data_IF_240782306151
#
_entry.id   IF_240782306151
#
_cell.length_a   1.000
_cell.length_b   1.000
_cell.length_c   1.000
_cell.angle_alpha   90.00
_cell.angle_beta   90.00
_cell.angle_gamma   90.00
#
_symmetry.space_group_name_H-M   'P 1'
#
loop_
_entity.id
_entity.type
_entity.pdbx_description
1 polymer ?
#
# COMPACT_ATOMS: atom_id res chain seq x y z
N UNK A 1 17.92 -17.53 32.98
CA UNK A 1 17.09 -16.40 33.06
C UNK A 1 16.98 -16.12 31.63
N UNK A 2 16.15 -16.58 30.85
CA UNK A 2 15.90 -16.15 29.58
C UNK A 2 15.34 -14.29 29.39
N UNK A 3 16.54 -13.57 28.83
CA UNK A 3 16.29 -12.31 28.74
C UNK A 3 15.06 -12.42 27.42
N UNK A 4 13.77 -11.50 28.11
CA UNK A 4 12.70 -11.31 27.05
C UNK A 4 13.50 -10.16 26.14
N UNK A 5 14.44 -10.97 25.06
CA UNK A 5 14.84 -10.19 24.21
C UNK A 5 13.55 -10.05 23.26
N UNK A 6 13.38 -8.32 23.17
CA UNK A 6 12.37 -8.00 22.69
C UNK A 6 12.42 -8.11 21.49
N UNK A 7 11.28 -7.88 20.08
CA UNK A 7 11.48 -8.67 18.62
C UNK A 7 12.22 -7.54 18.52
N UNK A 8 13.58 -8.32 17.63
CA UNK A 8 14.60 -7.11 16.85
C UNK A 8 13.92 -6.44 15.71
N UNK A 9 14.81 -5.27 15.86
CA UNK A 9 14.51 -4.24 14.55
C UNK A 9 14.71 -4.76 13.43
N UNK A 10 15.13 -5.21 12.94
CA UNK A 10 16.05 -5.66 11.88
C UNK A 10 15.68 -7.31 11.48
N UNK A 11 15.52 -8.02 10.36
CA UNK A 11 15.19 -9.16 9.83
C UNK A 11 16.13 -10.33 10.70
N UNK A 12 15.70 -10.92 10.57
CA UNK A 12 16.25 -12.77 11.15
C UNK A 12 16.03 -13.79 10.04
N UNK A 13 17.14 -14.54 9.71
CA UNK A 13 16.96 -15.32 8.97
C UNK A 13 15.47 -16.27 8.71
N UNK A 14 15.39 -16.91 10.06
CA UNK A 14 13.68 -17.02 9.94
C UNK A 14 12.23 -16.24 10.18
N UNK A 15 12.63 -14.86 10.21
CA UNK A 15 11.37 -14.15 10.50
C UNK A 15 11.45 -12.60 9.90
N UNK A 16 10.83 -11.60 9.86
CA UNK A 16 10.72 -10.46 9.88
C UNK A 16 11.18 -9.58 11.06
N UNK A 17 11.73 -8.70 11.45
CA UNK A 17 12.22 -7.96 12.25
C UNK A 17 10.80 -6.63 12.77
N UNK A 18 10.59 -5.81 13.42
CA UNK A 18 10.08 -5.10 13.72
C UNK A 18 9.68 -4.16 12.71
N UNK A 19 10.77 -3.49 12.01
CA UNK A 19 10.43 -2.37 11.28
C UNK A 19 10.47 -2.67 9.84
N UNK A 20 10.32 -4.27 9.12
CA UNK A 20 9.64 -4.37 8.34
C UNK A 20 8.46 -4.87 8.49
N UNK A 21 7.83 -5.31 9.43
CA UNK A 21 6.41 -5.58 9.83
C UNK A 21 5.98 -4.51 9.58
N UNK A 22 5.99 -3.38 10.73
CA UNK A 22 5.76 -1.68 10.97
C UNK A 22 5.40 -1.17 9.35
N UNK A 23 6.76 -1.10 8.41
CA UNK A 23 6.46 -0.31 6.87
C UNK A 23 5.70 -1.50 6.26
N UNK A 24 4.99 -2.78 6.65
CA UNK A 24 4.11 -3.74 5.88
C UNK A 24 2.64 -3.54 6.14
N UNK A 25 2.57 -3.28 7.54
CA UNK A 25 0.86 -3.08 8.31
C UNK A 25 0.90 -2.03 7.88
N UNK A 26 1.38 -1.05 7.79
CA UNK A 26 1.12 0.57 7.67
C UNK A 26 0.62 0.67 6.50
N UNK A 27 1.55 0.17 5.73
CA UNK A 27 1.29 0.32 4.02
C UNK A 27 -0.30 -0.73 3.38
N UNK A 28 -0.51 -1.89 4.27
CA UNK A 28 -1.87 -2.20 3.97
C UNK A 28 -2.92 -1.86 4.74
N UNK A 29 -2.81 -1.30 6.09
CA UNK A 29 -3.87 -0.51 6.25
C UNK A 29 -4.21 1.31 5.60
N UNK A 30 -3.33 1.79 4.95
CA UNK A 30 -3.37 2.66 4.37
C UNK A 30 -3.95 2.53 3.06
N UNK A 31 -3.80 1.70 2.35
CA UNK A 31 -4.15 0.99 1.01
C UNK A 31 -5.54 0.47 1.14
N UNK A 32 -5.88 -0.21 2.49
CA UNK A 32 -7.53 -0.58 2.61
C UNK A 32 -8.31 0.72 3.00
N UNK A 33 -7.65 1.74 3.93
CA UNK A 33 -8.48 3.42 3.61
C UNK A 33 -8.59 3.72 2.15
N UNK A 34 -7.97 3.71 1.58
CA UNK A 34 -8.12 4.24 0.41
C UNK A 34 -8.69 3.31 -0.88
N UNK A 35 -9.29 2.36 -0.53
CA UNK A 35 -10.05 1.82 -0.98
C UNK A 35 -11.39 2.42 -0.24
N UNK A 36 -11.92 2.21 0.65
CA UNK A 36 -12.61 2.69 1.49
C UNK A 36 -13.29 3.65 0.84
N UNK A 37 -12.28 4.84 0.99
CA UNK A 37 -12.34 6.58 1.27
C UNK A 37 -12.68 7.04 -0.13
N UNK A 38 -11.93 6.00 -1.56
CA UNK A 38 -12.22 6.29 -2.78
C UNK A 38 -13.42 5.51 -3.20
N UNK A 39 -14.42 4.62 -2.62
CA UNK A 39 -15.71 4.31 -2.70
C UNK A 39 -16.80 5.41 -1.97
N UNK A 40 -16.42 5.60 -0.94
CA UNK A 40 -16.79 6.64 -0.57
C UNK A 40 -17.00 8.10 -1.16
N UNK A 41 -16.06 9.05 -1.55
CA UNK A 41 -15.55 10.19 -1.75
C UNK A 41 -16.41 10.25 -3.85
N UNK A 42 -16.41 9.13 -4.03
CA UNK A 42 -16.88 9.14 -5.36
C UNK A 42 -18.63 8.64 -5.57
N UNK A 43 -18.95 8.25 -4.44
CA UNK A 43 -20.52 8.11 -4.60
C UNK A 43 -21.27 8.75 -3.32
N UNK A 44 -20.41 9.49 -2.59
CA UNK A 44 -21.26 10.54 -1.53
C UNK A 44 -21.80 11.69 -2.97
N UNK A 45 -23.49 11.71 -2.01
CA UNK A 45 -23.78 13.19 -2.78
C UNK A 45 -23.11 14.15 -2.28
N UNK A 46 -23.34 15.14 -2.61
CA UNK A 46 -23.13 16.74 -2.55
C UNK A 46 -23.38 17.35 -0.71
N UNK A 47 -24.51 16.60 -0.92
CA UNK A 47 -25.00 17.26 0.63
C UNK A 47 -25.18 16.13 1.68
N UNK A 48 -24.78 15.15 1.29
CA UNK A 48 -24.44 14.24 2.29
C UNK A 48 -23.00 13.72 3.03
N UNK A 49 -23.49 13.43 4.24
CA UNK A 49 -22.15 13.11 5.51
C UNK A 49 -21.82 11.83 5.59
N UNK A 50 -20.89 11.44 6.05
CA UNK A 50 -20.74 10.30 6.21
C UNK A 50 -19.55 10.15 7.46
N UNK A 51 -20.10 9.69 8.84
CA UNK A 51 -19.60 10.17 9.98
C UNK A 51 -18.97 11.76 10.24
N UNK A 52 -20.42 12.67 9.51
CA UNK A 52 -20.45 14.40 9.51
C UNK A 52 -19.16 14.74 8.74
N UNK A 53 -18.40 13.89 7.93
CA UNK A 53 -17.59 14.10 7.00
C UNK A 53 -18.16 14.15 5.41
N UNK A 54 -17.73 15.40 5.20
CA UNK A 54 -18.74 15.63 3.52
C UNK A 54 -17.38 14.93 2.32
N UNK A 55 -17.72 15.22 1.26
CA UNK A 55 -16.69 14.53 -0.08
C UNK A 55 -15.58 15.34 0.12
N UNK A 56 -15.20 16.36 0.34
CA UNK A 56 -14.26 16.82 -0.01
C UNK A 56 -13.16 16.43 1.37
N UNK A 57 -13.44 16.24 2.42
CA UNK A 57 -13.03 15.62 3.38
C UNK A 57 -12.00 14.42 2.90
N UNK A 58 -13.11 13.65 2.35
CA UNK A 58 -12.55 12.38 1.82
C UNK A 58 -11.40 12.57 0.91
N UNK A 59 -12.19 13.29 -0.28
CA UNK A 59 -10.87 13.93 -1.91
C UNK A 59 -9.49 14.38 -1.14
N UNK A 60 -9.35 15.27 0.18
CA UNK A 60 -8.18 16.16 1.04
C UNK A 60 -7.20 14.79 0.96
N UNK A 61 -8.31 13.80 1.91
CA UNK A 61 -7.23 12.84 3.12
C UNK A 61 -6.77 11.41 1.86
N UNK A 62 -8.00 11.48 0.88
CA UNK A 62 -7.40 10.45 -0.52
C UNK A 62 -5.89 10.83 -0.93
N UNK A 63 -5.83 12.10 -1.32
CA UNK A 63 -4.45 12.95 -2.02
C UNK A 63 -3.75 13.10 -1.16
N UNK A 64 -3.37 13.21 0.19
CA UNK A 64 -2.67 13.31 1.20
C UNK A 64 -2.71 11.74 1.59
N UNK A 65 -2.82 11.07 2.05
CA UNK A 65 -2.58 9.29 2.06
C UNK A 65 -2.07 9.00 1.00
N UNK A 66 -2.41 9.63 -0.07
CA UNK A 66 -1.46 9.08 -1.44
C UNK A 66 0.04 9.47 -1.75
N UNK A 67 -0.10 10.17 -0.72
CA UNK A 67 1.72 11.07 -1.03
C UNK A 67 2.49 10.41 0.36
N UNK A 68 1.42 10.24 0.80
CA UNK A 68 1.96 9.58 2.78
C UNK A 68 2.74 7.94 2.12
N UNK A 69 1.53 7.67 0.93
CA UNK A 69 2.05 6.07 0.63
C UNK A 69 3.15 6.25 0.31
N UNK A 70 3.13 7.32 -0.88
CA UNK A 70 4.19 7.05 -1.73
C UNK A 70 5.72 7.64 -0.99
N UNK A 71 6.04 7.94 -0.33
CA UNK A 71 6.96 8.12 0.66
C UNK A 71 7.21 6.83 1.56
N UNK A 72 5.76 6.41 2.38
CA UNK A 72 6.28 4.80 2.80
C UNK A 72 6.99 3.86 2.03
N UNK A 73 6.04 3.99 0.65
CA UNK A 73 6.80 2.86 -0.50
C UNK A 73 8.28 2.84 -0.68
N UNK A 74 8.55 4.10 -0.86
CA UNK A 74 10.02 4.63 -1.03
C UNK A 74 10.93 4.05 0.33
N UNK A 75 10.56 4.41 1.56
CA UNK A 75 11.24 4.37 2.66
C UNK A 75 10.78 2.43 2.97
N UNK A 76 10.12 1.71 2.52
CA UNK A 76 10.03 0.54 2.59
C UNK A 76 10.82 -0.19 1.21
N UNK A 77 11.21 -0.06 0.22
CA UNK A 77 12.06 -0.17 -0.81
C UNK A 77 13.46 0.17 -0.23
N UNK A 78 13.87 1.38 0.11
CA UNK A 78 15.23 1.50 0.56
C UNK A 78 14.97 0.49 1.68
N UNK A 79 14.39 0.34 2.92
CA UNK A 79 14.84 -0.57 3.94
C UNK A 79 15.04 -2.16 3.25
N UNK A 80 14.02 -2.59 2.40
CA UNK A 80 14.43 -3.83 1.26
C UNK A 80 15.99 -4.15 1.02
N UNK A 81 16.50 -3.16 0.14
CA UNK A 81 18.07 -2.65 -0.13
C UNK A 81 18.95 -2.81 0.66
N UNK A 82 19.00 -2.34 2.40
CA UNK A 82 19.67 -2.06 3.11
C UNK A 82 19.55 -3.35 3.71
N UNK A 83 18.47 -3.80 4.14
CA UNK A 83 18.70 -5.15 5.21
C UNK A 83 18.43 -6.48 4.68
N UNK A 84 18.93 -7.35 4.79
CA UNK A 84 18.98 -9.15 4.74
C UNK A 84 17.84 -9.40 4.64
N UNK A 85 17.42 -9.97 3.71
CA UNK A 85 15.58 -10.93 3.93
C UNK A 85 15.94 -12.15 4.83
N UNK A 86 15.11 -12.00 5.07
CA UNK A 86 14.87 -13.97 5.34
C UNK A 86 14.81 -14.89 4.55
N UNK A 87 15.44 -15.79 5.00
CA UNK A 87 14.99 -16.92 3.67
C UNK A 87 14.21 -17.64 3.65
N UNK A 88 13.80 -18.36 2.26
CA UNK A 88 12.50 -18.76 1.75
C UNK A 88 12.22 -20.03 2.82
N UNK A 89 10.55 -19.50 2.71
CA UNK A 89 9.72 -20.56 3.77
C UNK A 89 9.85 -22.39 3.40
N UNK A 90 10.50 -23.06 4.15
CA UNK A 90 10.81 -24.32 4.15
C UNK A 90 9.35 -24.64 3.19
N UNK A 91 8.13 -24.32 3.68
CA UNK A 91 6.94 -25.08 2.94
C UNK A 91 6.71 -24.47 1.15
N UNK A 92 7.49 -23.37 0.85
CA UNK A 92 7.38 -22.98 -0.26
C UNK A 92 8.30 -24.11 -1.56
N UNK A 93 7.46 -24.40 -2.31
CA UNK A 93 8.59 -25.10 -3.47
C UNK A 93 8.96 -24.01 -4.27
N UNK A 94 9.82 -24.50 -5.16
CA UNK A 94 10.73 -23.91 -6.23
C UNK A 94 9.80 -22.98 -7.18
N UNK A 95 8.80 -23.44 -7.85
CA UNK A 95 7.97 -22.65 -8.40
C UNK A 95 7.28 -22.01 -7.37
N UNK A 96 7.01 -21.86 -6.61
CA UNK A 96 6.00 -21.40 -5.35
C UNK A 96 6.75 -19.91 -5.08
N UNK A 97 8.17 -19.82 -5.25
CA UNK A 97 8.69 -18.90 -4.43
C UNK A 97 8.65 -17.62 -5.47
N UNK A 98 8.93 -18.65 -6.85
CA UNK A 98 8.88 -17.66 -8.19
C UNK A 98 7.29 -17.21 -8.13
N UNK A 99 6.42 -17.08 -7.87
CA UNK A 99 4.99 -16.78 -7.55
C UNK A 99 5.10 -16.14 -6.93
N UNK A 100 5.94 -15.68 -5.47
CA UNK A 100 5.88 -15.03 -4.56
C UNK A 100 6.48 -13.90 -4.79
N UNK A 101 7.68 -14.28 -5.79
CA UNK A 101 9.03 -13.15 -6.00
C UNK A 101 8.29 -12.24 -7.33
N UNK A 102 7.03 -13.02 -7.96
CA UNK A 102 6.48 -11.93 -9.07
C UNK A 102 5.72 -11.01 -8.34
N UNK A 103 4.72 -11.32 -7.44
CA UNK A 103 3.56 -11.27 -6.75
C UNK A 103 4.32 -9.88 -6.01
N UNK A 104 5.39 -9.88 -5.26
CA UNK A 104 6.01 -8.90 -4.61
C UNK A 104 6.83 -8.12 -5.61
N UNK A 105 7.06 -8.10 -6.82
CA UNK A 105 7.73 -7.35 -8.00
C UNK A 105 6.89 -6.26 -8.11
N UNK A 106 5.28 -7.49 -8.03
CA UNK A 106 3.96 -6.20 -9.12
C UNK A 106 3.65 -5.48 -7.95
N UNK A 107 3.50 -6.06 -6.68
CA UNK A 107 2.82 -5.33 -5.67
C UNK A 107 4.36 -3.71 -5.56
N UNK A 108 5.23 -3.89 -5.45
CA UNK A 108 6.38 -2.72 -4.83
C UNK A 108 5.86 -1.75 -6.42
N UNK A 109 5.81 -2.18 -7.88
CA UNK A 109 5.81 -1.35 -8.96
C UNK A 109 4.59 -0.82 -8.32
N UNK A 110 2.50 -1.39 -8.43
CA UNK A 110 1.60 -0.53 -7.90
C UNK A 110 1.81 0.41 -6.57
N UNK A 111 2.90 0.24 -5.59
CA UNK A 111 2.88 1.15 -4.62
C UNK A 111 3.03 2.38 -5.37
N UNK A 112 4.07 2.30 -6.06
CA UNK A 112 4.41 3.69 -6.67
C UNK A 112 3.89 4.45 -7.48
N UNK A 113 3.22 3.15 -9.09
CA UNK A 113 2.99 4.17 -9.91
C UNK A 113 1.21 4.39 -9.30
N UNK A 114 0.35 3.83 -8.69
CA UNK A 114 -0.64 4.12 -7.92
C UNK A 114 -0.89 5.76 -7.52
N UNK A 115 0.12 6.01 -6.50
CA UNK A 115 0.20 7.64 -6.32
C UNK A 115 0.48 8.29 -7.26
N UNK A 116 1.57 8.48 -7.90
CA UNK A 116 2.15 9.17 -9.04
C UNK A 116 1.05 9.28 -9.91
N UNK A 117 0.15 8.36 -10.42
CA UNK A 117 -0.88 8.39 -11.30
C UNK A 117 -1.62 8.99 -10.82
N UNK A 118 -2.36 9.07 -9.75
CA UNK A 118 -2.99 10.01 -8.82
C UNK A 118 -2.70 11.74 -8.70
N UNK A 119 -1.72 11.41 -8.09
CA UNK A 119 -0.95 12.86 -8.25
C UNK A 119 -0.97 13.48 -9.55
N UNK A 120 -0.52 13.23 -10.38
CA UNK A 120 -0.71 13.57 -12.33
C UNK A 120 -1.98 14.21 -12.89
N UNK A 121 -3.25 12.94 -12.10
CA UNK A 121 -4.09 13.42 -12.59
C UNK A 121 -5.04 14.71 -11.81
N UNK A 122 -4.56 14.68 -11.00
CA UNK A 122 -5.33 15.67 -9.54
C UNK A 122 -4.40 17.26 -10.33
N UNK A 123 -3.53 17.00 -10.38
CA UNK A 123 -2.56 18.12 -11.11
C UNK A 123 -2.89 18.90 -12.11
N UNK A 124 -3.03 18.04 -13.18
CA UNK A 124 -3.12 17.92 -14.69
C UNK A 124 -4.94 18.17 -14.55
N UNK A 125 -5.31 18.13 -14.20
CA UNK A 125 -6.99 18.05 -13.95
C UNK A 125 -7.12 19.70 -13.56
N UNK A 126 -6.09 20.37 -12.33
CA UNK A 126 -6.44 21.27 -11.94
C UNK A 126 -7.33 21.15 -10.66
N UNK A 127 -7.32 20.24 -9.89
CA UNK A 127 -8.30 20.07 -8.75
C UNK A 127 -6.97 20.27 -7.52
N UNK A 128 -5.90 20.01 -8.00
CA UNK A 128 -4.95 20.76 -6.69
C UNK A 128 -4.74 19.47 -5.91
N UNK A 129 -3.60 20.06 -4.78
CA UNK A 129 -3.62 19.39 -3.50
C UNK A 129 -3.51 19.76 -2.64
N UNK A 130 -4.56 20.00 -1.39
CA UNK A 130 -4.76 20.13 -0.48
C UNK A 130 -4.56 19.26 1.05
N UNK A 131 -3.46 19.38 1.31
CA UNK A 131 -2.65 18.67 2.20
C UNK A 131 -3.46 18.42 3.60
N UNK A 132 -4.05 17.29 3.83
CA UNK A 132 -5.25 17.21 4.65
C UNK A 132 -5.96 18.22 5.13
N UNK A 133 -6.28 18.68 4.43
CA UNK A 133 -7.29 20.19 4.31
C UNK A 133 -6.69 21.23 4.84
N UNK A 134 -5.70 21.43 5.30
CA UNK A 134 -4.54 22.74 5.85
C UNK A 134 -3.64 23.31 4.71
N UNK A 135 -2.98 22.66 3.78
CA UNK A 135 -2.02 23.32 3.07
C UNK A 135 -2.05 22.92 1.60
N UNK A 136 -2.26 24.17 0.39
CA UNK A 136 -2.43 23.66 -0.76
C UNK A 136 -0.98 23.28 -1.29
N UNK A 137 -0.73 22.67 -1.52
CA UNK A 137 0.52 22.64 -3.07
C UNK A 137 0.65 23.04 -4.18
N UNK A 138 2.20 23.69 -4.54
CA UNK A 138 2.06 23.95 -5.57
C UNK A 138 1.40 23.08 -6.55
N UNK A 139 0.49 23.68 -8.03
CA UNK A 139 0.92 22.43 -8.95
C UNK A 139 2.20 23.00 -10.01
N UNK A 140 3.39 22.13 -10.24
CA UNK A 140 4.25 22.24 -10.99
C UNK A 140 4.42 22.22 -12.22
N UNK A 141 3.03 21.22 -12.69
CA UNK A 141 2.84 20.80 -14.31
C UNK A 141 2.09 21.66 -14.67
N UNK A 142 0.79 22.34 -14.19
CA UNK A 142 0.40 23.19 -14.76
C UNK A 142 -1.22 22.64 -15.05
N UNK A 143 -2.30 22.92 -15.44
CA UNK A 143 -3.64 22.45 -15.92
C UNK A 143 -3.58 21.88 -17.69
N UNK A 144 -3.61 20.49 -17.51
CA UNK A 144 -3.36 19.59 -18.99
C UNK A 144 -4.60 18.93 -19.25
N UNK A 145 -5.63 19.69 -19.72
CA UNK A 145 -7.03 18.91 -19.47
C UNK A 145 -7.09 17.50 -20.92
N UNK A 146 -6.17 17.88 -21.86
CA UNK A 146 -5.67 16.81 -22.93
C UNK A 146 -5.24 15.58 -22.47
N UNK A 147 -4.66 15.34 -21.68
CA UNK A 147 -4.36 13.85 -20.82
C UNK A 147 -4.54 13.91 -19.34
N UNK A 148 -5.00 14.33 -18.58
CA UNK A 148 -6.18 14.34 -17.34
C UNK A 148 -6.43 13.11 -17.51
N UNK A 149 -7.69 12.97 -18.16
CA UNK A 149 -8.87 12.06 -18.30
C UNK A 149 -7.76 10.65 -18.52
N UNK A 150 -6.93 10.47 -19.54
CA UNK A 150 -6.34 9.42 -19.77
C UNK A 150 -5.41 8.89 -18.40
N UNK A 151 -5.03 9.49 -17.53
CA UNK A 151 -4.10 9.33 -15.99
C UNK A 151 -5.26 9.17 -15.39
N UNK A 152 -6.38 9.46 -15.08
CA UNK A 152 -7.65 9.08 -14.39
C UNK A 152 -7.78 7.93 -14.77
N UNK A 153 -7.91 7.60 -15.91
CA UNK A 153 -8.46 6.18 -16.27
C UNK A 153 -7.75 4.98 -16.12
N UNK A 154 -6.30 5.69 -16.24
CA UNK A 154 -4.91 4.49 -15.68
C UNK A 154 -5.17 4.65 -14.02
N UNK A 155 -4.82 5.71 -13.59
CA UNK A 155 -5.37 5.75 -12.00
C UNK A 155 -6.36 4.75 -11.36
N UNK A 156 -7.34 4.35 -12.35
CA UNK A 156 -8.63 3.69 -11.56
C UNK A 156 -8.61 2.38 -11.93
N UNK A 157 -8.11 1.74 -13.92
CA UNK A 157 -7.63 0.70 -13.48
C UNK A 157 -6.24 0.15 -12.81
N UNK A 158 -5.47 0.52 -12.59
CA UNK A 158 -4.39 0.36 -12.13
C UNK A 158 -4.80 -0.15 -10.35
N UNK A 159 -6.18 0.35 -10.14
CA UNK A 159 -6.86 0.56 -8.64
C UNK A 159 -6.97 -1.36 -8.45
N UNK A 160 -8.09 -1.20 -9.82
CA UNK A 160 -8.47 -2.93 -9.65
C UNK A 160 -7.63 -3.93 -9.99
N UNK A 161 -6.10 -3.28 -10.67
CA UNK A 161 -5.40 -4.53 -10.76
C UNK A 161 -4.51 -4.55 -9.64
N UNK A 162 -4.16 -3.70 -8.90
CA UNK A 162 -3.74 -3.75 -6.85
C UNK A 162 -4.52 -4.58 -6.18
N UNK A 163 -5.99 -4.33 -6.42
CA UNK A 163 -6.63 -5.00 -5.43
C UNK A 163 -6.96 -6.70 -6.13
N UNK A 164 -6.89 -7.10 -7.26
CA UNK A 164 -6.57 -8.43 -7.43
C UNK A 164 -5.24 -9.17 -7.07
N UNK A 165 -4.22 -8.40 -7.45
CA UNK A 165 -2.75 -8.81 -6.74
C UNK A 165 -2.64 -9.06 -4.90
N UNK A 166 -3.18 -7.61 -4.93
CA UNK A 166 -3.14 -8.11 -3.13
C UNK A 166 -4.25 -9.12 -2.90
N UNK A 167 -5.33 -9.27 -3.55
CA UNK A 167 -6.32 -10.80 -2.98
C UNK A 167 -5.25 -11.83 -3.51
N UNK A 168 -4.87 -12.04 -4.87
CA UNK A 168 -3.75 -13.38 -4.33
C UNK A 168 -2.81 -13.47 -3.66
N UNK A 169 -2.04 -12.31 -3.73
CA UNK A 169 -1.02 -12.46 -2.53
C UNK A 169 -1.12 -12.74 -1.14
N UNK A 170 -2.30 -12.19 -0.60
CA UNK A 170 -3.03 -12.47 0.60
C UNK A 170 -3.91 -14.02 0.83
N UNK A 171 -4.43 -14.58 -0.73
CA UNK A 171 -5.41 -15.98 -0.51
C UNK A 171 -3.86 -16.84 -0.47
N UNK A 172 -3.04 -17.11 -1.35
CA UNK A 172 -1.55 -17.52 -1.44
C UNK A 172 -1.09 -17.75 0.23
N UNK A 173 -1.09 -16.58 1.05
CA UNK A 173 -0.53 -16.73 2.53
C UNK A 173 -1.37 -17.79 3.31
N UNK A 174 -2.65 -17.05 3.04
CA UNK A 174 -3.92 -17.63 3.95
C UNK A 174 -3.59 -19.51 3.68
N UNK A 175 -3.34 -19.58 2.08
CA UNK A 175 -3.75 -21.05 1.61
C UNK A 175 -2.33 -21.68 2.18
N UNK A 176 -0.84 -20.84 2.48
CA UNK A 176 -0.38 -21.85 3.42
C UNK A 176 -0.38 -22.24 5.22
N UNK A 177 -0.62 -20.72 5.30
CA UNK A 177 -1.18 -20.58 6.76
C UNK A 177 -2.02 -21.70 7.32
N UNK A 178 -3.50 -21.30 6.73
CA UNK A 178 -4.92 -21.95 7.15
C UNK A 178 -4.92 -23.39 6.64
N UNK A 179 -4.60 -23.24 5.30
CA UNK A 179 -4.89 -24.79 4.69
C UNK A 179 -4.00 -25.98 5.02
N UNK A 180 -2.89 -25.38 4.53
CA UNK A 180 -1.79 -26.32 4.65
C UNK A 180 -1.17 -26.16 5.97
N UNK A 181 -1.58 -25.33 6.91
CA UNK A 181 -1.17 -25.15 8.52
C UNK A 181 0.82 -25.14 8.41
N UNK A 182 1.05 -24.51 7.42
CA UNK A 182 2.83 -24.15 7.54
C UNK A 182 2.92 -23.00 8.39
N UNK A 183 1.97 -22.50 8.94
CA UNK A 183 2.77 -20.95 10.13
C UNK A 183 3.43 -20.23 9.63
N UNK A 184 3.49 -19.90 7.78
CA UNK A 184 4.05 -18.79 6.95
C UNK A 184 3.75 -17.50 7.27
N UNK A 185 2.56 -17.29 7.37
CA UNK A 185 1.73 -15.89 8.02
C UNK A 185 2.76 -15.22 9.58
N UNK A 186 2.94 -16.18 10.62
CA UNK A 186 3.65 -16.20 11.43
C UNK A 186 4.93 -15.09 11.54
N UNK A 187 5.56 -15.06 10.27
CA UNK A 187 6.77 -14.91 10.15
C UNK A 187 6.91 -13.45 10.02
N UNK A 188 5.20 -12.67 9.63
CA UNK A 188 4.90 -11.12 9.11
C UNK A 188 3.88 -11.04 9.96
N UNK A 189 3.37 -11.84 11.12
CA UNK A 189 2.40 -11.05 11.94
C UNK A 189 2.60 -10.08 12.98
N UNK A 190 2.53 -8.57 13.16
CA UNK A 190 2.94 -7.55 14.06
C UNK A 190 3.39 -8.50 15.25
N UNK A 191 1.74 -8.92 16.23
CA UNK A 191 2.39 -9.25 17.88
C UNK A 191 3.31 -10.72 17.90
N UNK A 192 3.38 -11.41 16.87
CA UNK A 192 4.09 -12.76 17.31
C UNK A 192 6.01 -12.64 17.15
N UNK A 193 6.10 -12.82 18.69
CA UNK A 193 7.95 -13.13 18.99
C UNK A 193 8.23 -14.34 17.93
#
# INVERSE_FOLDING_TARGET
>A
PRYDAGMPLTNLPDRYGAVSKLLHWSVFVLFAYQFVGANIMTRLPRDARVFGMNGDFFYDWHKSIGLVLLGLAIARLIWRRTTPLPQWHPSLSEPERGIVHRLETWLYWLMFVMPVTGYLFVMAGGYGVKLFGITDLPNPIGKQPSWSGIVWTLHVLLAYVLLIVIAWHVGLVLKKHVVERTGLANRMLPFRK
#
